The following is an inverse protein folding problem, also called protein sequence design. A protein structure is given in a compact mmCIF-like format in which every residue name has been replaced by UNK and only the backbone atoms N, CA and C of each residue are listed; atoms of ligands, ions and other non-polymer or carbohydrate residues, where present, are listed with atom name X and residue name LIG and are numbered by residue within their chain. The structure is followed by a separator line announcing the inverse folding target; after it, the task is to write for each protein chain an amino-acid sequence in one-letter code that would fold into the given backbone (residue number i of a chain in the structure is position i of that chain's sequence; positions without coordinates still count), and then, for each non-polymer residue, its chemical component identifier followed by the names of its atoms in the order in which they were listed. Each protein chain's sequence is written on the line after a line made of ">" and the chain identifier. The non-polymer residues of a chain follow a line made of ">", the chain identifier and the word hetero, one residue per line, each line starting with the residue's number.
data_IF_978304581222
#
_entry.id   IF_978304581222
#
_cell.length_a   1.000
_cell.length_b   1.000
_cell.length_c   1.000
_cell.angle_alpha   90.00
_cell.angle_beta   90.00
_cell.angle_gamma   90.00
#
_symmetry.space_group_name_H-M   'P 1'
#
loop_
_entity.id
_entity.type
_entity.pdbx_description
1 polymer ?
#
# COMPACT_ATOMS: atom_id res chain seq x y z
N UNK A 1 19.54 54.61 -43.95
CA UNK A 1 18.57 54.43 -42.28
C UNK A 1 18.32 52.74 -41.79
N UNK A 2 18.89 52.29 -41.35
CA UNK A 2 19.02 50.92 -40.66
C UNK A 2 17.67 50.44 -39.90
N UNK A 3 16.37 49.62 -40.18
CA UNK A 3 15.36 49.21 -39.90
C UNK A 3 16.29 47.98 -39.02
N UNK A 4 15.72 48.24 -37.57
CA UNK A 4 16.57 47.06 -36.70
C UNK A 4 15.00 45.94 -36.89
N UNK A 5 15.60 44.89 -36.88
CA UNK A 5 14.54 43.71 -37.15
C UNK A 5 14.75 42.99 -35.35
N UNK A 6 13.42 42.99 -35.05
CA UNK A 6 13.59 42.89 -33.22
C UNK A 6 13.66 41.29 -33.83
N UNK A 7 14.78 40.45 -33.09
CA UNK A 7 14.47 38.60 -33.17
C UNK A 7 13.51 38.38 -31.82
N UNK A 8 12.73 37.45 -32.21
CA UNK A 8 12.05 36.79 -31.10
C UNK A 8 12.64 36.24 -30.24
N UNK A 9 12.09 36.51 -28.96
CA UNK A 9 12.26 36.18 -27.24
C UNK A 9 11.37 34.69 -27.50
N UNK A 10 12.38 33.51 -27.56
CA UNK A 10 11.62 32.72 -27.86
C UNK A 10 11.52 32.44 -26.17
N UNK A 11 10.29 32.05 -25.58
CA UNK A 11 10.01 31.81 -24.35
C UNK A 11 10.54 30.13 -24.40
N UNK A 12 11.48 29.56 -23.51
CA UNK A 12 11.40 28.18 -23.66
C UNK A 12 10.74 27.73 -22.53
N UNK A 13 9.16 26.86 -22.72
CA UNK A 13 8.70 26.62 -21.58
C UNK A 13 9.39 25.31 -21.17
N UNK A 14 9.76 25.21 -20.21
CA UNK A 14 10.43 23.98 -19.54
C UNK A 14 9.10 22.85 -18.98
N UNK A 15 8.71 22.07 -19.72
CA UNK A 15 7.81 21.05 -19.52
C UNK A 15 8.22 20.69 -18.33
N UNK A 16 7.63 21.02 -16.97
CA UNK A 16 7.92 20.36 -15.84
C UNK A 16 6.92 19.04 -16.00
N UNK A 17 7.73 17.70 -15.39
CA UNK A 17 6.85 16.65 -16.03
C UNK A 17 5.68 16.46 -15.33
N UNK A 18 4.50 16.51 -15.64
CA UNK A 18 3.39 16.49 -14.54
C UNK A 18 3.28 14.74 -14.41
N UNK A 19 3.16 14.75 -13.55
CA UNK A 19 2.71 13.37 -12.51
C UNK A 19 1.22 13.29 -12.84
N UNK A 20 0.53 11.96 -12.89
CA UNK A 20 -0.20 11.52 -14.53
C UNK A 20 -1.38 11.20 -13.01
N UNK A 21 -2.51 12.21 -13.27
CA UNK A 21 -3.82 12.39 -12.92
C UNK A 21 -4.13 11.69 -11.56
N UNK A 22 -3.69 9.98 -11.96
CA UNK A 22 -4.14 9.56 -11.07
C UNK A 22 -2.66 8.97 -9.99
N UNK A 23 -2.11 9.82 -10.17
CA UNK A 23 -0.40 9.46 -9.25
C UNK A 23 -1.17 9.63 -7.07
N UNK A 24 -0.68 8.25 -6.56
CA UNK A 24 -0.84 8.30 -5.46
C UNK A 24 -0.03 9.39 -4.90
N UNK A 25 -0.80 10.52 -3.83
CA UNK A 25 -0.08 10.89 -3.27
C UNK A 25 1.09 10.47 -2.38
N UNK A 26 2.23 11.31 -1.71
CA UNK A 26 3.28 10.49 -1.40
C UNK A 26 2.83 9.70 0.39
N UNK A 27 2.00 10.56 1.14
CA UNK A 27 1.63 9.57 2.15
C UNK A 27 0.45 8.24 1.23
N UNK A 28 -0.06 8.71 0.48
CA UNK A 28 -1.10 7.42 0.01
C UNK A 28 -0.29 6.38 -0.24
N UNK A 29 1.17 6.05 -1.00
CA UNK A 29 2.33 5.67 -1.45
C UNK A 29 2.86 4.88 -0.26
N UNK A 30 2.99 5.77 0.86
CA UNK A 30 3.59 5.41 1.77
C UNK A 30 2.83 4.30 2.55
N UNK A 31 1.13 4.68 2.71
CA UNK A 31 0.28 3.71 3.16
C UNK A 31 0.52 2.26 2.55
N UNK A 32 0.03 2.70 1.16
CA UNK A 32 0.01 1.45 0.59
C UNK A 32 1.14 -0.12 0.49
N UNK A 33 2.68 1.35 1.02
CA UNK A 33 3.43 0.11 1.57
C UNK A 33 3.66 -0.40 2.35
N UNK A 34 3.17 0.14 3.49
CA UNK A 34 2.94 -0.21 4.95
C UNK A 34 1.58 -1.77 4.58
N UNK A 35 0.21 -1.29 3.84
CA UNK A 35 -0.67 -2.23 3.91
C UNK A 35 0.30 -3.95 3.39
N UNK A 36 1.14 -3.81 1.57
CA UNK A 36 1.34 -4.80 1.53
C UNK A 36 2.46 -5.30 1.87
N UNK A 37 3.29 -4.91 3.35
CA UNK A 37 3.78 -5.09 3.80
C UNK A 37 3.40 -6.15 4.75
N UNK A 38 1.65 -5.46 5.36
CA UNK A 38 1.51 -6.47 6.70
C UNK A 38 0.86 -7.80 5.99
N UNK A 39 0.11 -7.53 4.56
CA UNK A 39 -0.72 -8.70 3.88
C UNK A 39 0.85 -9.60 3.82
N UNK A 40 1.87 -9.05 2.93
CA UNK A 40 3.13 -10.02 3.09
C UNK A 40 3.67 -11.07 3.93
N UNK A 41 3.50 -9.93 5.21
CA UNK A 41 4.13 -10.86 6.97
C UNK A 41 2.88 -11.99 7.28
N UNK A 42 1.51 -11.62 6.99
CA UNK A 42 0.46 -12.36 7.32
C UNK A 42 0.33 -13.60 6.28
N UNK A 43 0.60 -13.71 5.57
CA UNK A 43 0.54 -14.88 4.50
C UNK A 43 1.86 -15.71 4.56
N UNK A 44 2.64 -14.92 5.15
CA UNK A 44 4.37 -15.65 5.78
C UNK A 44 4.21 -16.44 7.34
N UNK A 45 3.29 -15.77 7.87
CA UNK A 45 2.96 -16.02 9.11
C UNK A 45 2.01 -17.59 8.87
N UNK A 46 1.02 -17.53 8.01
CA UNK A 46 -0.14 -18.47 7.71
C UNK A 46 1.00 -19.88 7.03
N UNK A 47 2.49 -19.52 6.31
CA UNK A 47 2.45 -21.22 5.97
C UNK A 47 3.34 -21.96 7.45
N UNK A 48 3.49 -21.36 8.24
CA UNK A 48 4.22 -21.85 9.63
C UNK A 48 2.61 -22.56 10.18
N UNK A 49 1.82 -23.13 9.84
CA UNK A 49 0.72 -23.69 10.24
C UNK A 49 0.27 -25.34 9.15
N UNK A 50 0.74 -26.23 10.22
CA UNK A 50 0.98 -27.66 10.07
C UNK A 50 -0.41 -28.05 8.81
N UNK A 51 -2.13 -28.08 9.67
CA UNK A 51 -3.14 -28.63 8.98
C UNK A 51 -3.34 -27.82 7.92
N UNK A 52 -3.34 -28.08 6.74
CA UNK A 52 -3.31 -27.43 5.21
C UNK A 52 -5.10 -26.87 5.30
N UNK A 53 -5.72 -27.32 5.86
CA UNK A 53 -7.14 -26.63 5.82
C UNK A 53 -7.26 -25.79 6.60
N UNK A 54 -7.15 -25.66 7.96
CA UNK A 54 -6.72 -24.58 8.42
C UNK A 54 -6.41 -23.74 8.11
N UNK A 55 -5.00 -23.80 7.30
CA UNK A 55 -4.02 -22.48 6.56
C UNK A 55 -5.10 -22.28 5.82
N UNK A 56 -5.70 -22.80 5.12
CA UNK A 56 -6.26 -21.96 4.14
C UNK A 56 -7.93 -21.48 4.62
N UNK A 57 -8.36 -22.12 5.57
CA UNK A 57 -9.14 -21.33 5.94
C UNK A 57 -8.77 -19.76 6.56
N UNK A 58 -7.52 -19.84 7.29
CA UNK A 58 -6.76 -18.41 7.59
C UNK A 58 -6.55 -17.41 6.48
N UNK A 59 -6.15 -18.12 5.53
CA UNK A 59 -5.86 -17.29 4.47
C UNK A 59 -7.31 -16.98 3.58
N UNK A 60 -8.40 -17.42 3.10
CA UNK A 60 -9.42 -17.35 2.67
C UNK A 60 -10.33 -15.56 3.89
N UNK A 61 -9.76 -16.05 4.72
CA UNK A 61 -10.52 -14.90 6.00
C UNK A 61 -9.62 -13.51 5.69
N UNK A 62 -8.76 -13.83 5.48
CA UNK A 62 -7.36 -12.53 5.68
C UNK A 62 -7.91 -12.12 4.02
N UNK A 63 -7.49 -12.27 3.04
CA UNK A 63 -8.16 -12.02 1.97
C UNK A 63 -9.53 -11.28 1.82
N UNK A 64 -10.40 -12.12 2.11
CA UNK A 64 -11.63 -11.36 2.01
C UNK A 64 -10.97 -9.75 2.81
N UNK A 65 -10.75 -10.33 4.46
CA UNK A 65 -10.55 -8.73 5.03
C UNK A 65 -9.75 -7.81 4.23
N UNK A 66 -8.65 -7.81 3.96
CA UNK A 66 -7.92 -7.01 2.59
C UNK A 66 -8.91 -6.91 1.46
N UNK A 67 -9.78 -7.48 0.90
CA UNK A 67 -10.62 -7.75 -0.19
C UNK A 67 -12.01 -6.29 0.07
N UNK A 68 -12.28 -6.53 1.28
CA UNK A 68 -13.50 -5.85 2.22
C UNK A 68 -12.84 -4.48 2.39
N UNK A 69 -11.80 -3.76 2.74
CA UNK A 69 -11.49 -2.81 2.65
C UNK A 69 -10.48 -2.04 1.40
N UNK A 70 -10.38 -2.63 0.63
CA UNK A 70 -9.39 -2.47 -0.89
C UNK A 70 -9.29 -1.08 -1.33
N UNK A 71 -10.78 -0.41 -1.02
CA UNK A 71 -11.26 1.12 -1.57
C UNK A 71 -11.16 1.81 -0.23
N UNK A 72 -11.04 1.96 0.68
CA UNK A 72 -10.77 2.62 1.55
C UNK A 72 -9.40 3.54 1.51
N UNK A 73 -10.39 5.11 1.69
CA UNK A 73 -9.47 6.67 1.75
C UNK A 73 -8.57 7.10 2.08
N UNK A 74 -9.82 6.57 3.03
CA UNK A 74 -9.43 7.75 4.96
C UNK A 74 -8.31 7.53 5.72
N UNK A 75 -7.16 8.05 5.28
CA UNK A 75 -6.09 7.81 5.97
C UNK A 75 -5.69 7.49 7.42
N UNK A 76 -6.98 8.40 8.47
CA UNK A 76 -7.11 7.69 9.70
C UNK A 76 -7.19 6.19 9.97
N UNK A 77 -8.36 5.54 9.01
CA UNK A 77 -9.28 4.60 9.38
C UNK A 77 -8.01 3.49 8.79
N UNK A 78 -6.95 3.59 7.52
CA UNK A 78 -6.06 2.91 7.16
C UNK A 78 -5.16 2.73 7.92
N UNK A 79 -4.42 3.75 9.12
CA UNK A 79 -3.40 3.51 10.22
C UNK A 79 -3.87 2.76 11.03
N UNK A 80 -5.27 2.61 11.68
CA UNK A 80 -6.16 2.23 12.76
C UNK A 80 -6.22 0.79 12.07
N UNK A 81 -6.79 0.58 10.70
CA UNK A 81 -6.39 -0.61 10.33
C UNK A 81 -5.44 -1.33 10.36
N UNK A 82 -4.10 -1.21 9.71
CA UNK A 82 -2.53 -1.37 9.71
C UNK A 82 -2.44 -1.84 11.11
N UNK A 83 -2.76 -0.85 12.67
CA UNK A 83 -2.24 -0.66 13.84
C UNK A 83 -2.72 -2.26 14.50
N UNK A 84 -4.26 -2.58 14.06
CA UNK A 84 -4.68 -3.22 14.38
C UNK A 84 -4.49 -5.04 13.69
N UNK A 85 -4.40 -4.28 12.45
CA UNK A 85 -3.68 -5.79 11.54
C UNK A 85 -2.48 -6.73 12.27
N UNK A 86 -1.24 -5.31 12.99
CA UNK A 86 -0.09 -5.72 13.39
C UNK A 86 -0.62 -6.54 14.54
N UNK A 87 -1.10 -6.11 15.54
CA UNK A 87 -1.77 -6.68 16.59
C UNK A 87 -2.03 -7.93 15.98
N UNK A 88 -3.07 -8.06 15.74
CA UNK A 88 -3.47 -9.59 14.74
C UNK A 88 -2.58 -10.55 14.63
N UNK A 89 -1.47 -9.85 13.61
CA UNK A 89 -0.42 -10.79 13.24
C UNK A 89 0.51 -11.45 14.46
N UNK A 90 0.54 -10.29 15.32
CA UNK A 90 1.28 -10.91 16.63
C UNK A 90 0.68 -12.12 17.30
N UNK A 91 -0.63 -11.54 17.97
CA UNK A 91 -1.23 -12.99 17.82
C UNK A 91 -1.42 -14.01 17.64
N UNK A 92 -1.76 -13.87 16.23
CA UNK A 92 -1.78 -15.02 15.24
C UNK A 92 0.08 -16.05 15.30
N UNK A 93 0.91 -15.10 15.20
CA UNK A 93 1.84 -15.65 15.36
C UNK A 93 2.62 -16.61 16.17
N UNK A 94 2.16 -15.77 18.05
CA UNK A 94 2.19 -16.39 19.10
C UNK A 94 1.35 -17.61 19.09
N UNK A 95 -0.09 -17.77 18.85
CA UNK A 95 -0.98 -19.33 18.68
C UNK A 95 -0.19 -20.08 18.21
N UNK A 96 0.04 -19.78 16.86
CA UNK A 96 1.16 -20.68 15.78
C UNK A 96 2.01 -21.22 16.37
N UNK A 97 2.92 -20.53 17.11
CA UNK A 97 4.39 -21.15 17.99
C UNK A 97 4.08 -21.56 19.05
N UNK A 98 2.77 -21.69 19.55
CA UNK A 98 1.88 -22.12 20.85
C UNK A 98 1.92 -23.20 20.45
N UNK A 99 1.67 -23.97 19.41
CA UNK A 99 0.57 -24.83 18.29
C UNK A 99 1.90 -26.03 17.90
N UNK A 100 2.95 -25.67 18.10
CA UNK A 100 4.06 -26.18 17.58
C UNK A 100 4.68 -27.48 18.77
#
# INVERSE_FOLDING_TARGET
>A
MPSHGGSVSQHFKMAAGKLPSNALSLKQFFLRKQVLSLYREIFKTLREVENEDHRKELADWARSEFKKNKHEKEEIVIKMMLSRGRLTLKEMSSAIYLAK
#
